data_IF_883164337749
#
_entry.id   IF_883164337749
#
_cell.length_a   1.000
_cell.length_b   1.000
_cell.length_c   1.000
_cell.angle_alpha   90.00
_cell.angle_beta   90.00
_cell.angle_gamma   90.00
#
_symmetry.space_group_name_H-M   'P 1'
#
loop_
_entity.id
_entity.type
_entity.pdbx_description
1 polymer ?
#
# COMPACT_ATOMS: atom_id res chain seq x y z
N UNK A 1 -9.40 -3.09 17.19
CA UNK A 1 -9.05 -1.81 16.88
C UNK A 1 -8.84 -1.18 15.45
N UNK A 2 -8.41 -2.08 14.36
CA UNK A 2 -7.97 -1.72 13.19
C UNK A 2 -9.41 -1.24 12.40
N UNK A 3 -10.53 -2.28 12.83
CA UNK A 3 -12.09 -1.71 12.33
C UNK A 3 -12.72 -0.79 12.12
N UNK A 4 -12.51 -0.43 13.64
CA UNK A 4 -12.97 1.00 14.25
C UNK A 4 -12.25 2.08 13.75
N UNK A 5 -11.05 2.00 13.82
CA UNK A 5 -10.04 3.31 12.96
C UNK A 5 -10.36 3.36 11.13
N UNK A 6 -10.71 2.39 11.05
CA UNK A 6 -10.82 2.63 9.26
C UNK A 6 -12.46 2.78 9.27
N UNK A 7 -12.68 2.53 10.23
CA UNK A 7 -14.65 3.05 10.20
C UNK A 7 -14.44 4.55 10.12
N UNK A 8 -13.90 4.92 11.10
CA UNK A 8 -13.81 6.69 11.79
C UNK A 8 -13.24 7.48 10.39
N UNK A 9 -11.83 7.03 9.59
CA UNK A 9 -11.71 7.30 8.61
C UNK A 9 -12.88 7.53 7.16
N UNK A 10 -12.99 6.45 6.88
CA UNK A 10 -14.17 5.98 5.56
C UNK A 10 -15.53 7.26 6.16
N UNK A 11 -16.10 7.38 7.54
CA UNK A 11 -17.05 8.78 7.80
C UNK A 11 -16.50 9.99 7.53
N UNK A 12 -15.23 9.82 8.21
CA UNK A 12 -14.64 11.06 7.77
C UNK A 12 -14.43 11.79 6.11
N UNK A 13 -13.93 10.59 5.62
CA UNK A 13 -13.48 11.11 4.19
C UNK A 13 -15.15 10.83 3.02
N UNK A 14 -16.09 10.34 3.63
CA UNK A 14 -16.96 10.03 2.91
C UNK A 14 -17.93 11.97 2.63
N UNK A 15 -17.79 13.31 3.43
CA UNK A 15 -17.92 13.79 3.64
C UNK A 15 -17.92 15.13 2.29
N UNK A 16 -18.76 15.72 1.83
CA UNK A 16 -18.67 15.98 0.44
C UNK A 16 -17.33 16.98 0.10
N UNK A 17 -17.39 17.95 1.21
CA UNK A 17 -15.89 18.75 1.56
C UNK A 17 -14.45 17.91 0.97
N UNK A 18 -14.12 17.08 2.23
CA UNK A 18 -13.45 16.43 1.64
C UNK A 18 -12.95 15.92 0.49
N UNK A 19 -14.02 15.53 -0.51
CA UNK A 19 -14.13 14.82 -1.80
C UNK A 19 -14.01 16.26 -2.89
N UNK A 20 -13.68 17.71 -2.33
CA UNK A 20 -13.42 18.65 -3.33
C UNK A 20 -12.18 18.46 -4.15
N UNK A 21 -10.96 17.90 -3.02
CA UNK A 21 -9.84 17.66 -3.65
C UNK A 21 -9.69 16.38 -3.87
N UNK A 22 -8.50 16.27 -5.11
CA UNK A 22 -8.22 14.52 -5.43
C UNK A 22 -7.22 13.91 -4.74
N UNK A 23 -6.66 14.40 -3.49
CA UNK A 23 -6.53 13.79 -2.40
C UNK A 23 -7.19 13.24 -1.69
N UNK A 24 -8.49 14.00 -1.51
CA UNK A 24 -9.88 13.46 -0.35
C UNK A 24 -10.46 12.09 -0.84
N UNK A 25 -10.36 11.88 -2.35
CA UNK A 25 -10.96 10.93 -2.90
C UNK A 25 -9.85 9.72 -3.09
N UNK A 26 -8.99 9.78 -3.43
CA UNK A 26 -8.01 8.60 -2.99
C UNK A 26 -8.00 7.93 -1.21
N UNK A 27 -7.49 8.88 -0.52
CA UNK A 27 -8.17 8.61 0.76
C UNK A 27 -9.46 8.06 1.10
N UNK A 28 -10.65 8.40 0.31
CA UNK A 28 -11.61 7.88 0.46
C UNK A 28 -12.10 6.11 -0.10
N UNK A 29 -11.10 6.30 -1.40
CA UNK A 29 -11.01 4.74 -1.40
C UNK A 29 -10.05 3.92 -1.16
N UNK A 30 -8.90 4.34 -0.51
CA UNK A 30 -8.24 3.85 0.22
C UNK A 30 -9.08 3.20 1.67
N UNK A 31 -9.83 3.95 2.08
CA UNK A 31 -11.09 3.27 3.39
C UNK A 31 -11.67 2.81 3.08
N UNK A 32 -12.06 2.57 1.79
CA UNK A 32 -12.86 1.30 1.56
C UNK A 32 -11.76 0.24 1.22
N UNK A 33 -10.56 -0.04 0.18
CA UNK A 33 -10.07 -0.81 0.11
C UNK A 33 -9.69 -1.74 1.59
N UNK A 34 -9.17 -0.56 2.53
CA UNK A 34 -8.88 -1.28 3.26
C UNK A 34 -10.15 -2.06 4.26
N UNK A 35 -10.84 -1.29 4.55
CA UNK A 35 -12.36 -2.50 5.02
C UNK A 35 -12.33 -3.59 4.42
N UNK A 36 -12.22 -3.68 2.62
CA UNK A 36 -12.53 -4.60 2.16
C UNK A 36 -11.62 -5.75 2.77
N UNK A 37 -10.02 -4.99 3.03
CA UNK A 37 -8.89 -6.12 3.07
C UNK A 37 -9.02 -6.46 4.67
N UNK A 38 -9.74 -5.65 5.49
CA UNK A 38 -9.63 -6.87 6.86
C UNK A 38 -10.97 -7.46 6.91
N UNK A 39 -12.12 -7.32 5.97
CA UNK A 39 -12.80 -8.09 6.24
C UNK A 39 -12.53 -9.83 5.40
N UNK A 40 -11.64 -9.41 3.86
CA UNK A 40 -10.84 -10.82 3.64
C UNK A 40 -10.03 -11.50 4.61
N UNK A 41 -9.57 -10.47 5.45
CA UNK A 41 -8.60 -11.09 6.62
C UNK A 41 -9.16 -11.63 7.65
N UNK A 42 -10.05 -11.41 8.29
CA UNK A 42 -11.01 -11.95 8.86
C UNK A 42 -11.62 -13.20 8.65
N UNK A 43 -11.83 -13.62 7.45
CA UNK A 43 -12.65 -14.68 6.36
C UNK A 43 -11.07 -15.41 6.57
N UNK A 44 -9.88 -15.05 6.32
CA UNK A 44 -8.45 -16.21 6.36
C UNK A 44 -8.35 -16.64 6.94
N UNK A 45 -8.64 -15.97 8.70
CA UNK A 45 -8.24 -16.28 9.64
C UNK A 45 -9.26 -17.66 10.28
N UNK A 46 -11.07 -16.97 9.99
CA UNK A 46 -12.22 -17.84 10.05
C UNK A 46 -11.55 -19.47 9.42
N UNK A 47 -11.16 -19.06 8.17
CA UNK A 47 -10.75 -20.30 7.27
C UNK A 47 -9.41 -21.10 7.34
N UNK A 48 -8.83 -20.44 8.21
CA UNK A 48 -7.42 -20.98 8.71
C UNK A 48 -8.01 -21.74 10.46
N UNK A 49 -8.56 -21.47 11.22
CA UNK A 49 -9.04 -21.64 12.36
C UNK A 49 -10.19 -22.63 12.58
N UNK A 50 -11.01 -22.98 11.43
CA UNK A 50 -11.88 -23.76 11.02
C UNK A 50 -11.96 -24.99 11.14
N UNK A 51 -9.94 -25.01 10.81
CA UNK A 51 -9.49 -26.66 10.49
C UNK A 51 -10.41 -26.84 8.99
N UNK A 52 -9.75 -27.66 8.08
CA UNK A 52 -9.39 -27.81 6.47
C UNK A 52 -10.77 -28.96 6.56
N UNK A 53 -11.55 -28.61 7.44
CA UNK A 53 -12.70 -30.14 7.54
C UNK A 53 -13.62 -30.21 6.74
N UNK A 54 -13.50 -29.85 5.11
CA UNK A 54 -14.53 -29.97 4.44
C UNK A 54 -14.05 -29.90 2.94
N UNK A 55 -15.05 -30.64 2.07
CA UNK A 55 -14.26 -31.12 0.56
C UNK A 55 -12.89 -30.10 -0.12
N UNK A 56 -11.87 -30.97 0.04
CA UNK A 56 -10.50 -30.48 -0.37
C UNK A 56 -11.11 -29.55 -2.10
N UNK A 57 -11.52 -29.64 -2.61
CA UNK A 57 -11.80 -28.69 -3.95
C UNK A 57 -12.21 -27.05 -3.18
N UNK A 58 -13.50 -27.11 -2.72
CA UNK A 58 -13.54 -26.18 -1.90
C UNK A 58 -12.67 -25.39 -1.67
N UNK A 59 -12.30 -25.63 -0.17
CA UNK A 59 -11.37 -25.04 0.74
C UNK A 59 -10.05 -24.63 -0.51
N UNK A 60 -9.78 -25.04 -1.64
CA UNK A 60 -8.70 -25.10 -2.54
C UNK A 60 -8.96 -23.72 -3.05
N UNK A 61 -10.39 -23.51 -3.73
CA UNK A 61 -11.07 -22.40 -4.24
C UNK A 61 -10.65 -21.05 -3.55
N UNK A 62 -11.46 -21.55 -2.34
CA UNK A 62 -11.37 -20.14 -0.92
C UNK A 62 -10.17 -19.78 -0.40
N UNK A 63 -8.78 -20.62 -0.71
CA UNK A 63 -7.40 -20.20 -0.58
C UNK A 63 -6.84 -19.48 -1.61
N UNK A 64 -7.35 -19.77 -2.77
CA UNK A 64 -6.71 -19.06 -4.28
C UNK A 64 -7.31 -17.60 -3.90
N UNK A 65 -8.63 -17.66 -3.98
CA UNK A 65 -9.33 -16.18 -3.81
C UNK A 65 -9.04 -15.31 -3.26
N UNK A 66 -9.09 -15.65 -1.62
CA UNK A 66 -8.86 -14.97 -0.66
C UNK A 66 -7.49 -14.21 -0.23
N UNK A 67 -6.68 -14.99 -0.62
CA UNK A 67 -5.11 -15.01 -0.44
C UNK A 67 -4.68 -13.99 -1.79
N UNK A 68 -5.40 -14.00 -3.01
CA UNK A 68 -5.49 -13.39 -4.18
C UNK A 68 -5.73 -11.55 -3.52
N UNK A 69 -7.39 -11.92 -3.50
CA UNK A 69 -7.95 -10.40 -3.03
C UNK A 69 -7.05 -9.79 -2.21
N UNK A 70 -6.44 -10.57 -0.95
CA UNK A 70 -5.60 -9.81 0.09
C UNK A 70 -4.53 -9.16 -0.50
N UNK A 71 -3.44 -9.88 -1.29
CA UNK A 71 -2.64 -9.37 -2.19
C UNK A 71 -2.78 -8.00 -2.97
N UNK A 72 -3.65 -8.11 -3.84
CA UNK A 72 -4.28 -7.12 -4.63
C UNK A 72 -4.35 -5.81 -3.77
N UNK A 73 -5.53 -5.86 -3.28
CA UNK A 73 -5.94 -5.30 -2.09
C UNK A 73 -4.94 -4.44 -1.01
N UNK A 74 -4.21 -5.34 -0.53
CA UNK A 74 -2.69 -4.71 -0.10
C UNK A 74 -1.75 -3.71 -0.96
N UNK A 75 -1.84 -4.04 -1.94
CA UNK A 75 -0.54 -4.07 -3.29
C UNK A 75 -1.37 -2.35 -3.61
N UNK A 76 -2.47 -2.65 -3.99
CA UNK A 76 -3.23 -1.41 -3.80
C UNK A 76 -3.28 -0.25 -2.92
N UNK A 77 -3.05 -0.49 -1.94
CA UNK A 77 -3.53 0.50 -1.02
C UNK A 77 -2.24 0.98 -0.53
N UNK A 78 -0.78 0.34 -0.79
CA UNK A 78 0.68 1.16 -0.95
C UNK A 78 0.89 1.91 -2.23
N UNK A 79 0.67 1.67 -3.27
CA UNK A 79 0.31 2.56 -4.37
C UNK A 79 -0.56 3.44 -4.57
N UNK A 80 -2.04 3.89 -4.06
CA UNK A 80 -2.90 4.93 -3.68
C UNK A 80 -1.79 6.02 -2.82
N UNK A 81 -1.39 5.33 -1.33
CA UNK A 81 -0.99 6.28 -0.76
C UNK A 81 0.49 6.71 -1.42
N UNK A 82 1.14 5.98 -2.31
CA UNK A 82 2.40 6.54 -2.68
C UNK A 82 1.62 7.73 -3.74
N UNK A 83 0.68 7.54 -4.63
CA UNK A 83 -0.10 8.75 -5.23
C UNK A 83 -0.51 10.44 -4.51
N UNK A 84 -1.21 9.64 -3.33
CA UNK A 84 -1.61 10.64 -1.95
C UNK A 84 -0.15 11.72 -2.15
N UNK A 85 0.64 11.05 -1.69
CA UNK A 85 2.35 11.53 -1.10
C UNK A 85 2.67 12.81 -2.65
N UNK A 86 2.54 12.08 -3.69
CA UNK A 86 2.89 12.63 -5.03
C UNK A 86 1.82 13.61 -4.97
N UNK A 87 0.62 13.61 -5.31
CA UNK A 87 -0.26 14.93 -5.68
C UNK A 87 0.11 15.66 -4.05
N UNK A 88 -0.07 15.43 -2.81
CA UNK A 88 0.20 16.69 -1.93
C UNK A 88 1.90 17.08 -2.49
N UNK A 89 2.54 16.95 -2.58
CA UNK A 89 3.73 17.52 -3.11
C UNK A 89 3.97 18.30 -4.28
N UNK A 90 3.06 17.60 -5.37
CA UNK A 90 2.93 18.71 -6.61
C UNK A 90 1.69 19.68 -6.21
N UNK A 91 1.09 19.67 -5.65
CA UNK A 91 0.06 20.83 -4.73
C UNK A 91 1.13 21.62 -4.21
N UNK A 92 2.07 21.11 -3.14
CA UNK A 92 2.94 22.45 -3.02
C UNK A 92 4.32 22.81 -3.73
N UNK A 93 4.32 22.26 -4.85
CA UNK A 93 5.56 23.12 -6.19
C UNK A 93 4.68 23.86 -6.53
N UNK A 94 3.09 23.38 -7.30
CA UNK A 94 2.25 23.81 -8.18
C UNK A 94 1.19 24.02 -7.11
N UNK A 95 0.90 25.17 -6.46
CA UNK A 95 -0.35 25.55 -6.23
C UNK A 95 -1.20 25.97 -7.11
N UNK A 96 -0.73 26.74 -8.21
CA UNK A 96 -1.83 26.88 -8.97
C UNK A 96 -2.71 25.83 -10.57
N UNK A 97 -2.09 24.44 -10.29
CA UNK A 97 -2.36 23.61 -10.91
C UNK A 97 -4.25 23.15 -11.26
N UNK A 98 -4.86 23.44 -12.13
CA UNK A 98 -5.80 23.25 -11.82
C UNK A 98 -5.91 21.32 -12.27
N UNK A 99 -5.22 20.71 -12.48
CA UNK A 99 -5.18 19.89 -12.93
C UNK A 99 -5.61 18.69 -11.14
N UNK A 100 -4.94 19.21 -9.77
CA UNK A 100 -5.02 19.09 -8.51
C UNK A 100 -6.14 18.99 -7.64
N UNK A 101 -7.56 19.75 -8.72
CA UNK A 101 -8.52 20.56 -8.24
C UNK A 101 -9.48 19.30 -9.27
N UNK A 102 -9.43 18.45 -10.09
CA UNK A 102 -10.33 17.62 -11.13
C UNK A 102 -10.15 16.06 -10.34
N UNK A 103 -11.32 15.98 -8.98
CA UNK A 103 -11.71 14.89 -8.45
C UNK A 103 -11.57 13.45 -9.48
N UNK A 104 -11.76 13.92 -10.70
CA UNK A 104 -12.44 12.37 -11.63
C UNK A 104 -11.28 11.94 -11.65
N UNK A 105 -10.09 12.96 -11.91
CA UNK A 105 -8.46 12.32 -12.03
C UNK A 105 -8.05 11.07 -10.65
N UNK A 106 -8.68 11.52 -9.96
CA UNK A 106 -8.05 10.67 -8.52
C UNK A 106 -8.79 9.35 -8.66
N UNK A 107 -10.07 9.33 -9.01
CA UNK A 107 -11.24 8.09 -9.23
C UNK A 107 -10.37 7.42 -10.56
N UNK A 108 -9.84 7.84 -11.79
CA UNK A 108 -9.62 7.07 -12.72
C UNK A 108 -8.23 6.30 -12.67
N UNK A 109 -7.78 7.33 -11.69
CA UNK A 109 -5.85 6.96 -11.59
C UNK A 109 -6.46 5.77 -10.34
N UNK A 110 -7.00 5.65 -9.70
CA UNK A 110 -7.61 4.74 -8.59
C UNK A 110 -7.97 3.12 -9.18
N UNK A 111 -8.87 3.41 -10.21
CA UNK A 111 -9.65 2.81 -11.04
C UNK A 111 -8.67 1.29 -11.88
N UNK A 112 -7.50 2.58 -12.92
CA UNK A 112 -6.58 1.69 -13.25
C UNK A 112 -5.51 1.23 -13.03
N UNK A 113 -5.20 2.24 -11.21
CA UNK A 113 -3.98 1.27 -10.44
C UNK A 113 -4.67 0.16 -10.27
N UNK A 114 -5.79 -0.40 -9.85
CA UNK A 114 -6.68 -1.58 -9.26
C UNK A 114 -6.37 -2.83 -10.44
N UNK A 115 -6.98 -2.03 -11.39
CA UNK A 115 -7.12 -3.02 -12.99
C UNK A 115 -5.84 -3.65 -12.93
N UNK A 116 -4.36 -2.34 -13.22
CA UNK A 116 -3.33 -2.89 -13.61
C UNK A 116 -2.52 -4.10 -12.55
N UNK A 117 -2.75 -3.91 -11.44
CA UNK A 117 -2.11 -4.65 -10.08
C UNK A 117 -3.04 -5.98 -10.34
N UNK A 118 -4.03 -5.98 -10.12
CA UNK A 118 -5.02 -7.43 -10.69
C UNK A 118 -4.27 -8.01 -11.85
N UNK A 119 -4.01 -7.39 -12.97
CA UNK A 119 -3.58 -8.43 -13.95
C UNK A 119 -2.49 -9.04 -13.62
N UNK A 120 -1.20 -7.76 -13.23
CA UNK A 120 -0.36 -8.69 -12.95
C UNK A 120 0.18 -9.61 -11.85
N UNK A 121 -0.82 -9.64 -10.75
CA UNK A 121 -1.25 -10.28 -9.50
C UNK A 121 -1.39 -11.88 -10.67
N UNK A 122 -1.96 -11.91 -11.65
CA UNK A 122 -2.61 -13.08 -12.14
C UNK A 122 -2.21 -14.56 -11.81
N UNK A 123 -0.52 -14.51 -12.34
CA UNK A 123 -0.22 -15.52 -12.12
C UNK A 123 0.14 -16.65 -10.55
N UNK A 124 -0.47 -15.74 -9.45
CA UNK A 124 -0.49 -15.86 -7.98
C UNK A 124 -1.72 -16.33 -7.95
N UNK A 125 -2.92 -16.25 -8.72
CA UNK A 125 -3.96 -17.10 -8.40
C UNK A 125 -3.97 -18.83 -9.26
N UNK A 126 -2.86 -18.54 -10.23
CA UNK A 126 -2.93 -19.86 -11.05
C UNK A 126 -2.04 -20.63 -9.94
N UNK A 127 -0.90 -20.48 -9.68
CA UNK A 127 0.12 -21.07 -8.83
C UNK A 127 -0.30 -21.52 -7.42
N UNK A 128 -1.39 -20.52 -7.06
CA UNK A 128 -1.52 -21.40 -5.54
C UNK A 128 -2.04 -22.67 -5.28
N UNK A 129 -1.45 -23.14 -4.46
CA UNK A 129 -1.60 -24.37 -3.68
C UNK A 129 -1.93 -24.78 -2.31
N UNK A 130 -2.47 -26.07 -2.17
CA UNK A 130 -2.67 -26.34 -0.53
C UNK A 130 -1.66 -27.20 -0.41
N UNK A 131 -0.64 -27.05 0.62
CA UNK A 131 0.53 -27.71 1.33
C UNK A 131 0.50 -28.22 2.82
N UNK A 132 -0.48 -29.10 3.29
CA UNK A 132 -0.82 -29.40 4.33
C UNK A 132 -1.82 -28.59 4.24
N UNK A 133 -1.81 -28.06 5.97
CA UNK A 133 -2.68 -27.04 6.48
C UNK A 133 -2.67 -25.38 6.13
N UNK A 134 -1.39 -24.95 5.08
CA UNK A 134 -1.38 -24.21 4.31
C UNK A 134 -1.27 -23.82 3.28
N UNK A 135 -2.05 -22.41 2.65
CA UNK A 135 -1.96 -22.07 1.41
C UNK A 135 -0.84 -20.63 0.80
N UNK A 136 0.03 -22.20 -0.19
CA UNK A 136 1.00 -21.41 -0.44
C UNK A 136 1.13 -21.32 -2.06
N UNK A 137 2.19 -20.01 -2.46
CA UNK A 137 2.00 -20.07 -4.09
C UNK A 137 3.50 -21.19 -4.32
N UNK A 138 3.16 -21.90 -5.47
CA UNK A 138 4.15 -22.89 -5.87
C UNK A 138 4.51 -22.57 -7.22
N UNK A 139 5.63 -21.90 -7.39
CA UNK A 139 6.01 -22.13 -8.88
C UNK A 139 6.71 -23.00 -9.50
N UNK A 140 6.08 -24.14 -10.38
CA UNK A 140 7.14 -24.88 -10.88
C UNK A 140 7.97 -24.34 -11.97
N UNK A 141 7.41 -23.44 -12.65
CA UNK A 141 8.24 -22.64 -13.65
C UNK A 141 9.36 -22.00 -12.93
N UNK A 142 11.18 -21.90 -13.15
CA UNK A 142 12.15 -21.13 -12.34
C UNK A 142 11.49 -19.40 -13.16
N UNK A 143 11.14 -19.15 -14.27
CA UNK A 143 11.25 -17.98 -14.91
C UNK A 143 9.44 -17.63 -14.38
N UNK A 144 8.66 -17.85 -13.79
CA UNK A 144 7.60 -17.27 -13.74
C UNK A 144 7.98 -17.09 -12.41
N UNK A 145 8.48 -17.67 -11.41
CA UNK A 145 9.11 -17.78 -9.84
C UNK A 145 9.74 -16.39 -9.46
N UNK A 146 11.13 -16.08 -10.65
CA UNK A 146 12.01 -14.78 -10.95
C UNK A 146 10.60 -13.95 -11.12
N UNK A 147 9.90 -14.25 -12.12
CA UNK A 147 9.51 -12.95 -12.47
C UNK A 147 8.64 -12.32 -10.93
N UNK A 148 7.86 -13.18 -10.58
CA UNK A 148 7.37 -13.27 -9.49
C UNK A 148 7.60 -12.35 -7.82
N UNK A 149 9.21 -12.68 -7.75
CA UNK A 149 9.93 -12.16 -6.97
C UNK A 149 10.42 -10.92 -6.95
N UNK A 150 10.82 -10.73 -8.37
CA UNK A 150 11.27 -9.07 -9.11
C UNK A 150 10.03 -8.67 -8.71
N UNK A 151 8.59 -8.87 -9.63
CA UNK A 151 7.23 -7.97 -9.09
C UNK A 151 7.43 -7.62 -7.86
N UNK A 152 7.25 -8.48 -6.78
CA UNK A 152 6.92 -8.34 -5.44
C UNK A 152 7.76 -6.85 -4.90
N UNK A 153 8.96 -7.55 -5.27
CA UNK A 153 9.94 -6.46 -4.77
C UNK A 153 10.39 -4.85 -5.18
N UNK A 154 9.83 -5.16 -6.91
CA UNK A 154 9.22 -3.86 -7.41
C UNK A 154 8.64 -3.02 -6.73
N UNK A 155 6.94 -3.48 -6.43
CA UNK A 155 6.27 -3.14 -6.15
C UNK A 155 6.52 -2.77 -4.06
N UNK A 156 6.97 -3.10 -3.52
CA UNK A 156 7.38 -2.71 -1.55
C UNK A 156 8.76 -1.86 -2.38
N UNK A 157 9.87 -1.88 -3.31
CA UNK A 157 10.80 -0.85 -3.01
C UNK A 157 10.51 0.43 -4.03
N UNK A 158 9.67 -0.11 -4.80
CA UNK A 158 9.40 1.25 -5.36
C UNK A 158 8.41 2.03 -4.61
N UNK A 159 7.30 1.28 -3.98
CA UNK A 159 6.24 2.50 -3.55
C UNK A 159 6.82 2.78 -1.97
N UNK A 160 7.74 2.09 -1.62
CA UNK A 160 8.77 2.79 -0.23
C UNK A 160 9.60 3.89 -1.24
N UNK A 161 10.37 3.97 -2.31
CA UNK A 161 11.38 4.78 -2.87
C UNK A 161 10.55 6.10 -2.93
N UNK A 162 9.18 5.97 -3.78
CA UNK A 162 8.45 6.68 -4.13
C UNK A 162 8.14 7.71 -3.07
N UNK A 163 7.73 6.58 -1.86
CA UNK A 163 6.95 7.30 -0.43
C UNK A 163 8.26 8.42 0.12
N UNK A 164 9.25 7.81 0.26
CA UNK A 164 10.34 8.24 1.02
C UNK A 164 10.72 10.08 0.20
N UNK A 165 11.11 9.25 -0.63
CA UNK A 165 11.80 10.77 -1.65
C UNK A 165 10.26 11.98 -1.63
N UNK A 166 9.12 11.25 -2.22
CA UNK A 166 8.42 12.72 -1.72
C UNK A 166 7.77 13.00 -0.60
N UNK A 167 7.78 12.50 0.60
CA UNK A 167 7.58 13.20 2.27
C UNK A 167 9.13 13.97 2.25
N UNK A 168 10.11 13.32 2.00
CA UNK A 168 11.58 14.02 2.09
C UNK A 168 11.66 15.70 1.58
N UNK A 169 11.24 15.64 0.32
CA UNK A 169 11.06 16.85 -0.60
C UNK A 169 9.63 17.53 -0.06
N UNK A 170 8.59 17.19 0.20
CA UNK A 170 7.66 17.80 0.67
C UNK A 170 7.70 18.49 2.26
N UNK A 171 8.17 18.03 2.89
CA UNK A 171 9.15 18.71 3.96
C UNK A 171 10.18 19.94 3.78
N UNK A 172 11.27 19.46 2.80
CA UNK A 172 11.93 20.73 2.26
C UNK A 172 11.24 21.87 2.27
N UNK A 173 10.58 21.45 1.18
CA UNK A 173 9.88 22.06 -0.13
C UNK A 173 9.38 23.66 1.06
N UNK A 174 8.17 23.01 1.86
CA UNK A 174 7.05 23.47 3.50
C UNK A 174 8.63 24.08 3.86
N UNK A 175 9.59 23.63 4.43
CA UNK A 175 10.54 24.44 5.42
C UNK A 175 11.43 25.78 4.92
N UNK A 176 11.86 25.49 3.60
CA UNK A 176 11.61 26.45 2.94
C UNK A 176 10.92 27.54 2.88
N UNK A 177 10.05 27.23 2.20
CA UNK A 177 8.40 28.22 2.26
C UNK A 177 8.42 29.04 3.33
N UNK A 178 8.06 28.05 4.36
CA UNK A 178 8.11 29.00 5.58
C UNK A 178 9.22 29.48 6.53
N UNK A 179 10.54 29.45 6.28
CA UNK A 179 11.69 30.17 6.35
C UNK A 179 12.15 31.25 5.75
N UNK A 180 11.16 31.44 4.23
CA UNK A 180 11.71 32.75 3.37
C UNK A 180 10.59 33.77 4.02
N UNK A 181 9.19 33.11 4.47
CA UNK A 181 8.41 34.41 4.99
C UNK A 181 8.78 34.88 6.71
N UNK A 182 9.58 33.79 7.32
CA UNK A 182 9.61 34.04 8.82
C UNK A 182 10.49 34.98 8.87
N UNK A 183 11.35 35.34 8.57
CA UNK A 183 12.07 36.39 8.37
C UNK A 183 13.93 36.19 9.04
N UNK A 184 14.53 36.97 9.43
CA UNK A 184 16.28 36.43 9.59
C UNK A 184 16.87 35.69 10.61
N UNK A 185 15.56 35.77 12.09
CA UNK A 185 15.97 35.48 13.61
C UNK A 185 15.89 33.88 13.35
N UNK A 186 15.55 33.03 12.54
CA UNK A 186 15.47 31.92 12.27
C UNK A 186 16.04 31.01 11.23
N UNK A 187 16.95 29.99 11.84
CA UNK A 187 17.44 29.04 10.88
C UNK A 187 16.84 28.22 10.09
N UNK A 188 17.15 27.87 9.56
CA UNK A 188 16.60 26.59 8.42
C UNK A 188 16.64 25.68 8.91
N UNK A 189 17.46 25.14 9.71
CA UNK A 189 17.54 23.80 10.55
C UNK A 189 16.56 23.71 11.43
N UNK A 190 16.54 24.89 12.48
CA UNK A 190 15.30 25.27 13.52
C UNK A 190 13.74 24.99 12.82
N UNK A 191 13.61 25.49 11.54
CA UNK A 191 12.00 25.11 11.06
C UNK A 191 12.18 23.71 10.77
N UNK A 192 13.28 23.73 9.65
CA UNK A 192 13.02 21.99 9.42
C UNK A 192 13.05 21.07 10.33
N UNK A 193 13.56 21.07 11.71
CA UNK A 193 13.67 20.17 12.80
C UNK A 193 12.22 20.29 13.65
N UNK A 194 11.71 21.67 13.08
CA UNK A 194 9.80 21.71 14.22
C UNK A 194 9.03 21.08 12.72
N UNK A 195 9.45 21.25 11.80
CA UNK A 195 8.44 20.58 11.11
C UNK A 195 8.46 19.62 10.66
N UNK A 196 9.94 18.85 10.74
CA UNK A 196 9.98 16.99 11.03
C UNK A 196 9.16 16.90 11.95
N UNK A 197 9.07 17.56 13.24
CA UNK A 197 8.62 16.75 14.31
C UNK A 197 7.19 16.94 14.51
N UNK A 198 6.35 17.90 13.21
CA UNK A 198 4.96 17.78 13.79
C UNK A 198 4.97 17.07 12.37
N UNK A 199 5.44 16.74 11.46
CA UNK A 199 5.31 15.95 10.61
C UNK A 199 5.74 14.20 10.08
N UNK A 200 6.46 14.37 11.56
CA UNK A 200 7.12 12.40 11.64
C UNK A 200 6.18 11.58 11.54
N UNK A 201 4.82 12.12 11.55
CA UNK A 201 3.66 10.79 11.31
C UNK A 201 3.86 10.41 9.82
N UNK A 202 3.62 11.31 9.04
CA UNK A 202 3.77 11.15 7.67
C UNK A 202 5.08 9.88 7.16
N UNK A 203 6.07 9.64 7.72
CA UNK A 203 7.05 8.57 7.61
C UNK A 203 6.28 7.05 8.41
N UNK A 204 5.03 6.97 8.88
CA UNK A 204 4.75 5.83 9.77
C UNK A 204 4.48 4.92 8.23
N UNK A 205 3.90 5.76 7.37
CA UNK A 205 3.18 4.43 5.54
C UNK A 205 4.57 4.28 5.54
N UNK A 206 5.38 5.13 4.93
CA UNK A 206 6.45 4.22 4.44
C UNK A 206 7.19 2.93 5.44
N UNK A 207 7.39 3.53 6.74
CA UNK A 207 7.77 2.22 7.28
C UNK A 207 7.02 1.06 8.06
N UNK A 208 5.58 0.95 7.58
CA UNK A 208 4.29 0.15 7.66
C UNK A 208 5.27 -0.81 6.25
N UNK A 209 5.62 -0.11 5.04
CA UNK A 209 5.34 -0.53 3.74
C UNK A 209 6.78 -1.44 3.89
N UNK A 210 7.68 -1.45 4.05
CA UNK A 210 8.82 -1.80 4.65
C UNK A 210 8.83 -2.63 5.93
N UNK A 211 7.99 -2.96 6.94
CA UNK A 211 7.77 -3.52 7.71
C UNK A 211 7.04 -5.03 7.21
N UNK A 212 5.61 -4.76 6.19
CA UNK A 212 5.37 -5.29 5.48
C UNK A 212 5.89 -6.42 4.18
N UNK A 213 7.26 -5.86 3.91
CA UNK A 213 7.73 -6.36 2.87
C UNK A 213 8.82 -7.06 3.91
N UNK A 214 9.09 -6.93 4.74
CA UNK A 214 10.23 -7.62 5.42
C UNK A 214 9.98 -9.77 6.08
N UNK A 215 8.33 -9.52 6.17
CA UNK A 215 8.18 -11.24 6.67
C UNK A 215 8.32 -11.75 5.35
N UNK A 216 8.01 -11.52 3.99
CA UNK A 216 7.73 -11.94 2.86
C UNK A 216 9.21 -12.48 2.50
N UNK A 217 10.21 -11.33 2.64
CA UNK A 217 11.45 -11.37 2.38
C UNK A 217 12.28 -12.44 3.63
N UNK A 218 11.76 -12.09 3.89
CA UNK A 218 12.88 -12.81 5.60
C UNK A 218 12.54 -15.00 4.72
N UNK A 219 11.17 -15.23 4.63
CA UNK A 219 10.48 -16.05 4.01
C UNK A 219 10.95 -16.84 2.56
N UNK A 220 10.95 -15.78 1.99
CA UNK A 220 11.62 -16.16 0.51
C UNK A 220 12.94 -16.68 0.48
N UNK A 221 14.03 -15.83 1.03
CA UNK A 221 15.64 -16.12 1.60
C UNK A 221 15.32 -17.35 2.74
N UNK A 222 14.44 -17.66 3.79
CA UNK A 222 14.82 -18.77 4.44
C UNK A 222 14.82 -20.25 3.31
N UNK A 223 13.61 -20.09 2.73
CA UNK A 223 13.54 -21.15 1.76
C UNK A 223 14.21 -21.49 0.97
N UNK A 224 15.11 -20.69 -0.41
CA UNK A 224 15.89 -20.65 -0.65
C UNK A 224 17.38 -21.03 -0.19
N UNK A 225 17.47 -20.51 1.39
CA UNK A 225 18.43 -20.96 1.62
C UNK A 225 18.63 -22.90 2.49
N UNK A 226 17.28 -23.50 2.86
CA UNK A 226 16.87 -24.66 2.54
C UNK A 226 17.16 -25.34 1.24
N UNK A 227 16.81 -25.22 0.27
CA UNK A 227 16.71 -25.67 -1.10
C UNK A 227 18.34 -25.94 -1.11
N UNK A 228 19.01 -24.79 -1.01
CA UNK A 228 20.52 -25.27 -1.28
C UNK A 228 21.40 -26.16 0.01
N UNK A 229 20.67 -26.43 1.06
CA UNK A 229 21.29 -26.96 1.80
C UNK A 229 21.44 -28.72 1.33
N UNK A 230 20.44 -29.09 0.47
CA UNK A 230 20.33 -30.68 0.16
C UNK A 230 21.59 -30.69 -0.69
#
# INVERSE_FOLDING_TARGET
IGIFTNTCSLVTFKRPYSRTVTVGNYLYIVSIINQCALLFLLLKFIHILGGFTGHDGLNLISCKIISYILFVLTRTTFWLLSWVTCDRLLMTIFPTSLLSRKPNIAIGISVATMIALSAMHIPDIIYTTIAGDRCIVNFDHPLISLYNRINTLLHYLGTFAIQTIAITLLIILIARSRAKVRGDNTSFGDVFKSMFNSKKELYVTPIIIVLSALPQTILSFSLSCTELSI
#
